data_IF_369450001502
#
_entry.id   IF_369450001502
#
_cell.length_a   1.000
_cell.length_b   1.000
_cell.length_c   1.000
_cell.angle_alpha   90.00
_cell.angle_beta   90.00
_cell.angle_gamma   90.00
#
_symmetry.space_group_name_H-M   'P 1'
#
loop_
_entity.id
_entity.type
_entity.pdbx_description
1 polymer ?
#
# COMPACT_ATOMS: atom_id res chain seq x y z
N UNK A 1 31.65 -3.86 -18.98
CA UNK A 1 31.36 -5.04 -18.22
C UNK A 1 31.03 -5.24 -17.37
N UNK A 2 29.67 -5.07 -16.87
CA UNK A 2 29.06 -6.05 -15.27
C UNK A 2 27.47 -6.29 -15.71
N UNK A 3 27.45 -7.13 -16.45
CA UNK A 3 26.50 -7.80 -16.48
C UNK A 3 26.38 -9.07 -15.08
N UNK A 4 25.69 -8.43 -14.14
CA UNK A 4 25.91 -9.69 -13.03
C UNK A 4 24.82 -8.93 -12.06
N UNK A 5 23.70 -8.59 -12.50
CA UNK A 5 22.05 -8.43 -11.33
C UNK A 5 21.00 -8.90 -11.88
N UNK A 6 20.38 -10.01 -12.45
CA UNK A 6 19.41 -10.58 -13.08
C UNK A 6 19.18 -11.62 -12.76
N UNK A 7 19.53 -12.51 -12.60
CA UNK A 7 19.74 -13.68 -11.64
C UNK A 7 19.08 -14.14 -9.98
N UNK A 8 18.25 -13.51 -9.85
CA UNK A 8 17.56 -13.40 -8.33
C UNK A 8 16.39 -13.36 -8.44
N UNK A 9 15.67 -13.68 -8.92
CA UNK A 9 14.34 -13.34 -9.10
C UNK A 9 13.17 -14.62 -9.33
N UNK A 10 13.95 -16.07 -9.74
CA UNK A 10 12.71 -16.91 -10.49
C UNK A 10 12.72 -18.26 -9.46
N UNK A 11 12.52 -17.71 -8.67
CA UNK A 11 12.22 -18.54 -7.10
C UNK A 11 11.57 -17.56 -6.47
N UNK A 12 11.68 -16.57 -6.52
CA UNK A 12 10.74 -15.61 -5.89
C UNK A 12 9.33 -16.36 -5.68
N UNK A 13 8.98 -17.13 -4.47
CA UNK A 13 7.37 -17.70 -4.00
C UNK A 13 6.94 -16.46 -3.97
N UNK A 14 5.68 -15.36 -4.30
CA UNK A 14 5.07 -14.89 -3.63
C UNK A 14 3.87 -14.83 -4.14
N UNK A 15 3.18 -15.00 -2.93
CA UNK A 15 1.93 -15.06 -1.96
C UNK A 15 1.23 -13.74 -3.38
N UNK A 16 0.04 -14.42 -3.43
CA UNK A 16 -0.81 -13.46 -4.25
C UNK A 16 -2.08 -13.77 -3.75
N UNK A 17 -3.34 -12.74 -3.19
CA UNK A 17 -4.74 -12.86 -3.29
C UNK A 17 -4.66 -11.81 -2.39
N UNK A 18 -5.26 -12.14 -1.44
CA UNK A 18 -6.98 -13.04 -0.94
C UNK A 18 -7.80 -13.16 -2.09
N UNK A 19 -7.97 -14.06 -2.90
CA UNK A 19 -8.98 -14.33 -4.11
C UNK A 19 -10.10 -15.44 -3.48
N UNK A 20 -11.37 -15.64 -4.28
CA UNK A 20 -12.28 -16.47 -4.33
C UNK A 20 -12.10 -17.44 -4.94
N UNK A 21 -12.47 -18.91 -4.12
CA UNK A 21 -12.43 -19.81 -5.69
C UNK A 21 -13.95 -19.76 -6.24
N UNK A 22 -14.15 -20.12 -7.17
CA UNK A 22 -15.28 -19.71 -7.92
C UNK A 22 -15.58 -21.45 -8.57
N UNK A 23 -14.65 -22.24 -8.97
CA UNK A 23 -15.06 -22.97 -9.54
C UNK A 23 -13.53 -23.87 -9.46
N UNK A 24 -13.79 -25.53 -9.45
CA UNK A 24 -12.93 -26.59 -9.43
C UNK A 24 -12.74 -27.50 -10.74
N UNK A 25 -12.10 -27.11 -11.49
CA UNK A 25 -12.23 -27.82 -12.98
C UNK A 25 -11.79 -29.03 -13.49
N UNK A 26 -10.96 -29.55 -12.19
CA UNK A 26 -10.18 -31.17 -12.24
C UNK A 26 -9.69 -30.86 -10.45
N UNK A 27 -8.85 -32.08 -10.74
CA UNK A 27 -8.91 -32.84 -9.04
C UNK A 27 -7.01 -31.63 -9.13
N UNK A 28 -6.79 -31.29 -10.14
CA UNK A 28 -5.24 -29.96 -10.12
C UNK A 28 -6.03 -28.29 -10.59
N UNK A 29 -6.51 -28.46 -10.73
CA UNK A 29 -7.36 -26.36 -11.15
C UNK A 29 -8.16 -26.16 -10.95
N UNK A 30 -8.17 -24.69 -10.08
CA UNK A 30 -9.43 -23.78 -9.82
C UNK A 30 -9.25 -22.63 -10.79
N UNK A 31 -10.15 -22.26 -10.98
CA UNK A 31 -10.46 -20.94 -10.92
C UNK A 31 -11.04 -19.80 -10.17
N UNK A 32 -10.20 -18.47 -10.49
CA UNK A 32 -9.88 -17.57 -9.75
C UNK A 32 -10.49 -16.36 -10.39
N UNK A 33 -11.24 -15.45 -9.97
CA UNK A 33 -11.99 -14.25 -10.45
C UNK A 33 -11.12 -13.06 -10.22
N UNK A 34 -10.92 -12.16 -10.45
CA UNK A 34 -9.89 -11.18 -10.40
C UNK A 34 -10.57 -10.26 -8.80
N UNK A 35 -11.36 -10.29 -8.46
CA UNK A 35 -12.88 -9.81 -7.39
C UNK A 35 -12.57 -10.77 -6.38
N UNK A 36 -12.39 -10.31 -5.06
CA UNK A 36 -13.15 -11.04 -4.18
C UNK A 36 -14.60 -11.02 -4.18
N UNK A 37 -15.18 -12.16 -4.01
CA UNK A 37 -16.68 -12.13 -4.38
C UNK A 37 -17.43 -12.51 -2.42
N UNK A 38 -18.29 -11.60 -2.06
CA UNK A 38 -18.77 -11.96 -1.67
C UNK A 38 -19.72 -12.93 -1.09
N UNK A 39 -20.03 -14.19 -0.66
CA UNK A 39 -20.78 -15.47 -0.92
C UNK A 39 -22.16 -14.69 -0.50
N UNK A 40 -23.16 -15.41 -1.17
CA UNK A 40 -24.74 -15.13 -0.40
C UNK A 40 -24.71 -15.47 1.02
N UNK A 41 -25.92 -14.96 1.89
CA UNK A 41 -25.70 -15.21 2.80
C UNK A 41 -25.80 -17.00 3.70
N UNK A 42 -26.93 -17.57 2.87
CA UNK A 42 -26.95 -18.52 3.13
C UNK A 42 -25.94 -20.07 2.56
N UNK A 43 -24.88 -19.45 1.69
CA UNK A 43 -24.03 -20.52 1.57
C UNK A 43 -22.83 -20.59 2.05
N UNK A 44 -22.50 -22.00 2.21
CA UNK A 44 -21.41 -21.83 3.44
C UNK A 44 -19.92 -21.48 2.37
N UNK A 45 -18.52 -20.88 2.83
CA UNK A 45 -17.89 -20.38 2.04
C UNK A 45 -16.83 -21.50 2.20
N UNK A 46 -16.76 -22.85 2.14
CA UNK A 46 -16.28 -24.17 2.14
C UNK A 46 -16.83 -24.79 1.14
N UNK A 47 -17.91 -24.27 0.60
CA UNK A 47 -18.68 -24.45 -0.57
C UNK A 47 -17.65 -23.70 -2.13
N UNK A 48 -17.61 -24.15 -2.89
CA UNK A 48 -17.39 -23.42 -3.89
C UNK A 48 -18.64 -22.70 -4.74
N UNK A 49 -18.53 -21.33 -5.18
CA UNK A 49 -19.61 -20.39 -5.74
C UNK A 49 -19.66 -21.46 -7.08
N UNK A 50 -20.89 -22.21 -7.20
CA UNK A 50 -21.32 -22.78 -8.02
C UNK A 50 -21.32 -22.15 -9.33
N UNK A 51 -20.89 -22.30 -10.70
CA UNK A 51 -20.58 -21.23 -11.95
C UNK A 51 -21.83 -20.49 -12.39
N UNK A 52 -23.38 -20.25 -11.97
CA UNK A 52 -24.24 -20.24 -12.89
C UNK A 52 -24.59 -18.61 -13.24
N UNK A 53 -23.83 -18.13 -11.70
CA UNK A 53 -24.49 -16.44 -11.34
C UNK A 53 -23.21 -15.53 -11.28
N UNK A 54 -21.63 -16.45 -11.30
CA UNK A 54 -20.72 -15.61 -11.26
C UNK A 54 -21.01 -14.42 -12.52
N UNK A 55 -20.37 -13.33 -11.71
CA UNK A 55 -20.04 -11.87 -12.93
C UNK A 55 -19.12 -11.81 -13.48
N UNK A 56 -18.75 -12.74 -13.69
CA UNK A 56 -17.21 -13.31 -14.89
C UNK A 56 -17.27 -14.29 -15.85
N UNK A 57 -16.78 -13.62 -16.94
CA UNK A 57 -16.37 -14.96 -18.24
C UNK A 57 -15.44 -15.29 -17.82
N UNK A 58 -15.66 -16.40 -18.31
CA UNK A 58 -14.24 -17.57 -17.72
C UNK A 58 -12.88 -17.43 -18.17
N UNK A 59 -13.08 -16.31 -19.39
CA UNK A 59 -12.22 -15.68 -20.36
C UNK A 59 -10.83 -14.84 -19.23
N UNK A 60 -11.76 -14.22 -18.06
CA UNK A 60 -11.85 -13.44 -16.96
C UNK A 60 -10.78 -13.50 -15.77
N UNK A 61 -10.99 -15.64 -15.61
CA UNK A 61 -10.82 -16.44 -14.77
C UNK A 61 -9.51 -16.56 -15.05
N UNK A 62 -8.61 -16.55 -13.07
CA UNK A 62 -7.30 -17.04 -13.60
C UNK A 62 -7.41 -18.84 -13.12
N UNK A 63 -6.68 -19.43 -13.40
CA UNK A 63 -6.42 -20.60 -13.87
C UNK A 63 -5.19 -20.67 -12.83
N UNK A 64 -5.31 -21.39 -11.94
CA UNK A 64 -4.47 -21.98 -10.67
C UNK A 64 -4.02 -23.04 -10.42
N UNK A 65 -3.33 -23.55 -10.04
CA UNK A 65 -3.02 -25.45 -9.45
C UNK A 65 -3.96 -25.42 -8.15
N UNK A 66 -4.53 -26.27 -7.73
CA UNK A 66 -4.76 -26.51 -6.22
C UNK A 66 -3.99 -26.46 -5.41
N UNK A 67 -2.44 -27.17 -6.10
CA UNK A 67 -1.94 -27.50 -4.83
C UNK A 67 -0.90 -25.89 -4.55
N UNK A 68 -0.99 -25.10 -5.29
CA UNK A 68 -0.22 -23.47 -4.44
C UNK A 68 -1.81 -22.20 -4.62
N UNK A 69 -3.36 -23.27 -4.01
CA UNK A 69 -4.03 -22.64 -3.29
C UNK A 69 -3.57 -22.80 -1.68
N UNK A 70 -3.79 -22.12 -0.81
CA UNK A 70 -4.17 -22.00 0.14
C UNK A 70 -4.75 -21.36 1.15
N UNK A 71 -6.48 -21.69 2.18
CA UNK A 71 -7.60 -21.40 2.02
C UNK A 71 -7.12 -20.08 3.54
N UNK A 72 -7.95 -19.01 3.39
CA UNK A 72 -7.22 -18.08 4.43
C UNK A 72 -8.44 -17.66 5.51
N UNK A 73 -8.72 -18.68 6.14
CA UNK A 73 -9.71 -18.53 7.11
C UNK A 73 -10.13 -17.36 7.40
N UNK A 74 -9.04 -16.43 8.15
CA UNK A 74 -9.06 -15.49 8.96
C UNK A 74 -9.36 -14.03 8.05
N UNK A 75 -9.50 -14.34 6.81
CA UNK A 75 -9.99 -13.40 5.53
C UNK A 75 -11.42 -13.77 5.23
N UNK A 76 -11.28 -14.89 5.27
CA UNK A 76 -13.02 -15.37 5.27
C UNK A 76 -13.72 -14.68 6.06
N UNK A 77 -14.10 -14.68 7.44
CA UNK A 77 -14.59 -14.92 8.21
C UNK A 77 -14.06 -12.77 8.47
N UNK A 78 -13.43 -12.21 8.17
CA UNK A 78 -13.02 -10.99 7.77
C UNK A 78 -14.67 -10.39 7.01
N UNK A 79 -14.91 -11.08 5.61
CA UNK A 79 -15.60 -10.67 4.84
C UNK A 79 -16.62 -10.70 5.03
N UNK A 80 -17.32 -12.12 6.08
CA UNK A 80 -18.71 -12.16 6.70
C UNK A 80 -19.07 -11.13 7.80
N UNK A 81 -18.12 -11.07 8.46
CA UNK A 81 -18.49 -9.86 9.44
C UNK A 81 -18.59 -8.64 8.62
N UNK A 82 -18.00 -7.96 7.91
CA UNK A 82 -18.24 -7.00 7.41
C UNK A 82 -19.46 -6.87 6.34
N UNK A 83 -19.62 -7.82 5.55
CA UNK A 83 -20.63 -7.74 5.02
C UNK A 83 -22.25 -7.82 6.20
N UNK A 84 -21.82 -8.66 7.21
CA UNK A 84 -23.32 -8.31 7.90
C UNK A 84 -23.50 -7.18 8.49
N UNK A 85 -22.42 -5.76 8.20
CA UNK A 85 -22.28 -4.75 8.95
C UNK A 85 -23.01 -3.81 7.41
N UNK A 86 -22.78 -4.43 6.11
CA UNK A 86 -23.64 -4.13 5.27
C UNK A 86 -22.14 -3.11 4.51
N UNK A 87 -21.20 -3.35 4.20
CA UNK A 87 -19.87 -3.18 4.25
C UNK A 87 -19.03 -4.55 3.26
N UNK A 88 -18.61 -3.72 2.28
CA UNK A 88 -17.75 -4.48 1.10
C UNK A 88 -15.99 -4.52 1.49
N UNK A 89 -15.91 -6.09 1.58
CA UNK A 89 -14.13 -6.07 1.91
C UNK A 89 -13.90 -6.29 0.22
N UNK A 90 -12.60 -5.28 -0.18
CA UNK A 90 -11.65 -5.23 -1.31
C UNK A 90 -10.19 -5.26 -1.07
N UNK A 91 -9.74 -5.69 -2.11
CA UNK A 91 -8.20 -5.31 -2.41
C UNK A 91 -8.03 -4.40 -2.72
N UNK A 92 -7.01 -3.28 -2.75
CA UNK A 92 -6.89 -2.46 -4.05
C UNK A 92 -5.29 -2.57 -4.43
N UNK A 93 -5.33 -2.08 -5.57
CA UNK A 93 -4.21 -2.39 -6.41
C UNK A 93 -2.73 -2.68 -5.63
N UNK A 94 -2.23 -1.98 -4.38
CA UNK A 94 -1.46 -2.32 -3.81
C UNK A 94 -1.78 -3.80 -2.62
N UNK A 95 -2.30 -4.45 -3.04
CA UNK A 95 -2.42 -5.29 -1.73
C UNK A 95 -3.04 -4.74 -0.69
N UNK A 96 -3.58 -4.06 -0.37
CA UNK A 96 -4.10 -3.79 0.91
C UNK A 96 -5.78 -3.74 1.11
N UNK A 97 -5.95 -4.79 1.55
CA UNK A 97 -7.56 -4.80 2.62
C UNK A 97 -8.21 -3.46 2.72
N UNK A 98 -9.49 -3.36 2.19
CA UNK A 98 -10.26 -2.08 2.17
C UNK A 98 -11.52 -2.40 2.25
N UNK A 99 -12.70 -1.51 2.48
CA UNK A 99 -13.85 -1.15 2.71
C UNK A 99 -14.44 -0.49 2.01
N UNK A 100 -15.41 -0.69 1.28
CA UNK A 100 -16.64 0.10 0.45
C UNK A 100 -18.49 -0.04 1.16
N UNK A 101 -19.40 0.44 1.20
CA UNK A 101 -20.62 0.67 0.97
C UNK A 101 -21.07 -0.83 0.34
N UNK A 102 -21.59 -1.77 0.83
CA UNK A 102 -21.63 -3.33 0.38
C UNK A 102 -23.32 -2.78 -0.41
N UNK A 103 -23.21 -2.86 -1.67
CA UNK A 103 -24.88 -2.57 -2.53
C UNK A 103 -25.51 -4.62 -2.85
N UNK A 104 -26.90 -4.12 -2.69
CA UNK A 104 -27.80 -5.05 -3.08
C UNK A 104 -27.38 -5.56 -4.20
N UNK A 105 -27.23 -4.86 -5.50
CA UNK A 105 -26.87 -5.56 -6.53
C UNK A 105 -25.59 -6.28 -6.97
N UNK A 106 -25.28 -7.30 -7.23
CA UNK A 106 -23.69 -7.37 -7.54
C UNK A 106 -23.30 -7.16 -8.37
N UNK A 107 -23.33 -7.00 -9.74
CA UNK A 107 -23.26 -5.79 -10.73
C UNK A 107 -23.08 -4.25 -10.04
N UNK A 108 -23.76 -3.88 -9.38
CA UNK A 108 -23.31 -2.67 -9.43
C UNK A 108 -22.58 -2.77 -8.22
N UNK A 109 -22.31 -3.82 -7.26
CA UNK A 109 -21.12 -3.88 -6.03
C UNK A 109 -20.05 -4.14 -6.63
N UNK A 110 -19.72 -4.52 -8.28
CA UNK A 110 -18.47 -5.09 -8.78
C UNK A 110 -18.27 -3.30 -9.24
N UNK A 111 -19.29 -2.99 -9.93
CA UNK A 111 -18.33 -1.57 -11.08
C UNK A 111 -18.28 -0.65 -9.76
N UNK A 112 -19.09 -0.37 -8.69
CA UNK A 112 -18.34 0.27 -7.62
C UNK A 112 -17.18 0.18 -7.15
N UNK A 113 -16.60 -1.07 -6.58
CA UNK A 113 -15.15 -1.23 -6.47
C UNK A 113 -14.79 -0.84 -7.34
N UNK A 114 -14.84 -1.46 -8.79
CA UNK A 114 -13.77 -1.01 -9.52
C UNK A 114 -13.26 0.54 -9.77
N UNK A 115 -14.69 1.53 -9.56
CA UNK A 115 -14.54 2.80 -9.69
C UNK A 115 -13.52 3.77 -8.34
N UNK A 116 -13.61 2.57 -7.21
CA UNK A 116 -13.37 2.82 -5.91
C UNK A 116 -11.48 2.33 -6.02
N UNK A 117 -11.58 1.74 -6.93
CA UNK A 117 -9.73 0.90 -7.44
C UNK A 117 -9.39 1.97 -8.00
N UNK A 118 -9.75 2.40 -9.30
CA UNK A 118 -9.45 3.90 -9.96
C UNK A 118 -9.08 4.72 -9.53
N UNK A 119 -10.14 5.48 -8.03
CA UNK A 119 -9.88 6.53 -7.47
C UNK A 119 -8.79 6.32 -6.68
N UNK A 120 -8.51 5.27 -6.14
CA UNK A 120 -7.14 5.10 -5.18
C UNK A 120 -6.09 4.88 -6.13
N UNK A 121 -6.23 4.32 -7.35
CA UNK A 121 -4.60 4.15 -8.25
C UNK A 121 -4.64 5.47 -8.76
N UNK A 122 -5.74 6.38 -9.12
CA UNK A 122 -5.00 7.59 -9.42
C UNK A 122 -4.74 8.79 -8.44
N UNK A 123 -5.35 8.66 -7.44
CA UNK A 123 -4.66 9.54 -6.39
C UNK A 123 -2.87 8.74 -5.65
N UNK A 124 -2.92 7.84 -6.09
CA UNK A 124 -1.63 6.84 -5.17
C UNK A 124 -0.46 7.97 -6.42
N UNK A 125 -0.76 7.65 -7.40
CA UNK A 125 -0.05 7.70 -8.38
C UNK A 125 0.27 9.36 -8.69
N UNK A 126 -0.79 10.18 -8.00
CA UNK A 126 -0.55 11.45 -7.93
C UNK A 126 0.42 12.30 -6.85
N UNK A 127 0.44 11.44 -5.70
CA UNK A 127 0.92 11.16 -4.48
C UNK A 127 2.59 11.18 -5.01
N UNK A 128 2.87 10.09 -5.60
CA UNK A 128 4.20 9.06 -5.78
C UNK A 128 5.09 10.18 -7.09
N UNK A 129 4.19 11.39 -8.02
CA UNK A 129 4.94 11.68 -9.01
C UNK A 129 4.97 13.17 -8.10
N UNK A 130 4.57 13.35 -7.19
CA UNK A 130 4.43 15.09 -6.58
C UNK A 130 5.75 14.55 -5.77
N UNK A 131 5.98 13.21 -4.97
CA UNK A 131 7.55 13.20 -4.32
C UNK A 131 8.41 13.13 -5.36
N UNK A 132 7.99 12.23 -6.53
CA UNK A 132 9.16 12.49 -7.58
C UNK A 132 10.03 13.69 -7.82
N UNK A 133 9.16 14.91 -8.03
CA UNK A 133 9.08 16.32 -8.24
C UNK A 133 10.15 16.78 -7.46
N UNK A 134 9.40 16.63 -5.76
CA UNK A 134 9.85 17.26 -4.53
C UNK A 134 11.50 16.43 -4.34
N UNK A 135 11.54 15.60 -4.40
CA UNK A 135 13.16 14.63 -4.31
C UNK A 135 13.82 15.37 -5.84
N UNK A 136 13.40 15.53 -6.83
CA UNK A 136 14.25 15.90 -7.61
C UNK A 136 14.61 17.32 -7.71
N UNK A 137 14.45 18.04 -6.97
CA UNK A 137 14.70 19.65 -6.66
C UNK A 137 16.18 20.26 -5.62
N UNK A 138 17.06 19.21 -5.59
CA UNK A 138 18.73 19.27 -4.78
C UNK A 138 19.60 18.75 -5.41
N UNK A 139 19.86 19.05 -6.71
CA UNK A 139 21.13 19.27 -7.24
C UNK A 139 21.76 20.26 -7.05
N UNK A 140 22.14 21.08 -5.91
CA UNK A 140 22.89 21.44 -5.43
C UNK A 140 24.12 22.30 -6.34
N UNK A 141 23.77 23.21 -7.32
CA UNK A 141 25.20 23.34 -8.14
C UNK A 141 26.46 24.30 -6.96
N UNK A 142 26.63 23.05 -5.92
CA UNK A 142 28.02 23.54 -5.15
C UNK A 142 28.76 23.43 -6.34
N UNK A 143 29.26 24.06 -7.41
CA UNK A 143 30.71 24.27 -7.76
C UNK A 143 31.91 24.87 -6.97
N UNK A 144 33.07 24.59 -6.72
CA UNK A 144 34.33 24.78 -5.98
C UNK A 144 35.08 25.85 -6.57
N UNK A 145 35.03 27.09 -5.98
CA UNK A 145 36.39 28.25 -6.49
C UNK A 145 37.13 27.96 -7.18
N UNK A 146 37.06 30.25 -7.66
CA UNK A 146 38.37 30.44 -8.13
C UNK A 146 38.11 31.76 -8.65
N UNK A 147 38.41 32.67 -8.26
CA UNK A 147 38.69 33.83 -8.16
C UNK A 147 40.06 34.36 -7.35
N UNK A 148 41.59 34.90 -8.25
CA UNK A 148 42.97 35.11 -7.30
C UNK A 148 42.69 36.26 -6.51
N UNK A 149 43.88 36.63 -5.80
CA UNK A 149 43.78 37.40 -5.01
C UNK A 149 44.97 38.66 -5.06
N UNK A 150 44.28 39.79 -4.71
CA UNK A 150 44.95 41.34 -4.84
C UNK A 150 44.53 42.23 -4.09
N UNK A 151 45.33 42.05 -2.82
CA UNK A 151 45.08 43.65 -1.70
C UNK A 151 45.49 44.84 -2.49
N UNK A 152 45.72 45.88 -1.43
CA UNK A 152 45.71 45.88 -0.11
C UNK A 152 44.61 47.22 0.65
N UNK A 153 44.50 47.83 1.87
CA UNK A 153 44.53 48.64 2.11
C UNK A 153 43.00 49.66 2.21
N UNK A 154 42.98 50.11 3.63
CA UNK A 154 42.65 50.15 4.55
C UNK A 154 41.77 51.30 5.57
N UNK A 155 41.59 51.12 6.95
CA UNK A 155 40.84 51.73 7.75
C UNK A 155 39.47 51.79 8.29
N UNK A 156 38.31 51.14 9.15
CA UNK A 156 38.83 52.16 10.19
C UNK A 156 37.88 51.34 10.91
N UNK A 157 38.06 51.20 12.64
CA UNK A 157 37.32 50.57 13.90
C UNK A 157 36.23 51.59 14.49
N UNK A 158 35.79 50.45 15.47
CA UNK A 158 35.83 50.32 16.70
C UNK A 158 35.26 48.69 17.49
N UNK A 159 35.45 48.32 18.62
CA UNK A 159 35.20 46.79 18.75
C UNK A 159 33.79 47.09 19.34
N UNK A 160 33.37 45.86 19.70
CA UNK A 160 32.55 45.70 20.79
C UNK A 160 32.46 44.73 21.60
N UNK A 161 33.18 44.64 22.93
CA UNK A 161 33.41 43.94 23.81
C UNK A 161 32.15 43.19 24.22
N UNK A 162 31.73 42.33 25.00
CA UNK A 162 30.79 41.77 25.86
C UNK A 162 30.79 40.59 26.05
N UNK A 163 31.76 39.52 26.27
CA UNK A 163 31.82 38.43 27.16
C UNK A 163 30.91 38.35 28.13
N UNK A 164 30.03 37.21 28.58
CA UNK A 164 29.41 37.11 29.96
C UNK A 164 29.37 35.94 29.71
N UNK A 165 30.22 34.90 30.24
CA UNK A 165 29.67 33.36 30.78
C UNK A 165 28.82 33.74 32.53
N UNK A 166 28.24 32.36 32.67
CA UNK A 166 27.83 32.10 34.00
C UNK A 166 26.44 31.69 34.22
N UNK A 167 25.68 31.47 35.12
CA UNK A 167 25.74 30.19 35.50
C UNK A 167 24.59 29.57 36.19
N UNK A 168 24.49 28.10 36.11
CA UNK A 168 24.13 27.27 36.99
C UNK A 168 22.45 27.79 37.55
N UNK A 169 21.54 27.30 38.17
CA UNK A 169 20.99 26.48 39.27
C UNK A 169 19.65 25.56 38.34
N UNK A 170 19.66 24.20 38.26
CA UNK A 170 19.36 23.13 39.77
C UNK A 170 18.19 23.68 40.68
N UNK A 171 17.73 22.59 40.86
CA UNK A 171 15.94 22.19 41.71
C UNK A 171 14.85 22.46 40.91
N UNK A 172 13.76 21.11 41.03
CA UNK A 172 13.77 20.23 42.13
C UNK A 172 12.45 19.64 41.79
N UNK A 173 11.82 18.23 42.03
CA UNK A 173 10.72 17.91 42.50
C UNK A 173 9.73 17.84 41.15
N UNK A 174 9.24 16.37 41.45
CA UNK A 174 8.17 15.50 42.29
C UNK A 174 7.28 16.03 42.11
N UNK A 175 6.12 14.85 41.67
CA UNK A 175 5.41 14.36 42.24
C UNK A 175 3.95 13.49 41.15
N UNK A 176 3.97 12.11 41.05
CA UNK A 176 2.91 11.14 41.55
C UNK A 176 1.44 11.79 42.04
N UNK A 177 1.26 10.41 41.80
CA UNK A 177 -0.89 10.31 41.93
C UNK A 177 -1.43 10.77 40.90
N UNK A 178 -2.24 9.52 39.75
CA UNK A 178 -3.09 8.88 40.47
C UNK A 178 -4.82 8.96 39.98
N UNK A 179 -5.38 8.78 39.14
CA UNK A 179 -6.58 7.98 39.24
C UNK A 179 -6.97 7.38 37.77
#
# INVERSE_FOLDING_TARGET
NSADGAIGHHLDSRWRGPYTVVQVKSSAIVLLPPEVLIPPAEQRLDQIIEVDNIPFDEEQLLYVSLKNVVHAAGFEQLVREEARRGTRVYVDSAGRVRTAALLDDPIADLDNIWEERAKQAIAEGLVKERTRRAGSSVEEDSRPTGVPPGGPRNAQSPPSEGTHDGEEKEDSAETLEEL
#
